data_IF_901438918048
#
_entry.id   IF_901438918048
#
_cell.length_a   1.000
_cell.length_b   1.000
_cell.length_c   1.000
_cell.angle_alpha   90.00
_cell.angle_beta   90.00
_cell.angle_gamma   90.00
#
_symmetry.space_group_name_H-M   'P 1'
#
loop_
_entity.id
_entity.type
_entity.pdbx_description
1 polymer ?
#
# COMPACT_ATOMS: atom_id res chain seq x y z
N UNK A 1 -15.29 9.57 -12.42
CA UNK A 1 -13.77 9.09 -12.27
C UNK A 1 -13.19 9.56 -10.85
N UNK A 2 -12.79 8.38 -10.14
CA UNK A 2 -11.55 8.62 -9.06
C UNK A 2 -10.81 7.69 -8.54
N UNK A 3 -9.46 8.35 -8.88
CA UNK A 3 -8.33 7.76 -8.55
C UNK A 3 -8.09 6.83 -7.35
N UNK A 4 -7.49 5.70 -7.41
CA UNK A 4 -7.42 4.76 -6.42
C UNK A 4 -5.71 3.92 -6.58
N UNK A 5 -4.72 3.80 -5.77
CA UNK A 5 -3.44 3.43 -6.21
C UNK A 5 -3.67 2.05 -5.97
N UNK A 6 -2.45 1.59 -6.89
CA UNK A 6 -2.80 0.25 -7.39
C UNK A 6 -1.96 -0.35 -5.95
N UNK A 7 -2.53 -1.78 -5.52
CA UNK A 7 -1.42 -2.30 -4.14
C UNK A 7 -0.99 -3.51 -4.99
N UNK A 8 -1.15 -4.03 -5.72
CA UNK A 8 0.05 -5.22 -6.14
C UNK A 8 1.19 -5.01 -6.73
N UNK A 9 1.93 -5.87 -7.08
CA UNK A 9 3.31 -5.55 -7.15
C UNK A 9 3.03 -5.27 -8.96
N UNK A 10 4.48 -4.26 -9.42
CA UNK A 10 4.52 -4.48 -10.72
C UNK A 10 4.11 -5.97 -11.50
N UNK A 11 5.04 -6.93 -10.86
CA UNK A 11 4.83 -8.23 -11.21
C UNK A 11 3.23 -9.49 -11.72
N UNK A 12 2.26 -8.48 -10.75
CA UNK A 12 1.40 -9.10 -10.72
C UNK A 12 0.08 -8.31 -12.08
N UNK A 13 0.63 -7.09 -12.06
CA UNK A 13 0.00 -6.15 -13.30
C UNK A 13 0.51 -6.26 -14.83
N UNK A 14 1.55 -7.16 -14.46
CA UNK A 14 2.07 -7.27 -15.38
C UNK A 14 1.64 -8.44 -16.59
N UNK A 15 0.47 -9.71 -15.71
CA UNK A 15 0.64 -10.26 -15.86
C UNK A 15 -1.55 -9.83 -15.99
N UNK A 16 -2.20 -8.97 -15.43
CA UNK A 16 -3.15 -8.62 -15.82
C UNK A 16 -3.99 -8.24 -14.45
N UNK A 17 -3.51 -8.79 -13.47
CA UNK A 17 -3.64 -8.74 -12.13
C UNK A 17 -3.49 -7.37 -11.59
N UNK A 18 -4.86 -6.76 -11.04
CA UNK A 18 -4.80 -5.29 -10.24
C UNK A 18 -5.17 -5.36 -9.10
N UNK A 19 -4.68 -5.04 -7.48
CA UNK A 19 -5.27 -5.00 -6.59
C UNK A 19 -5.14 -3.39 -6.19
N UNK A 20 -6.36 -2.69 -6.13
CA UNK A 20 -7.29 -2.13 -5.64
C UNK A 20 -7.64 -1.70 -4.02
N UNK A 21 -7.34 -1.07 -2.99
CA UNK A 21 -7.82 -0.81 -1.96
C UNK A 21 -8.45 0.43 -1.78
N UNK A 22 -9.84 0.08 -1.45
CA UNK A 22 -11.08 1.05 -1.22
C UNK A 22 -11.68 1.09 0.17
N UNK A 23 -10.91 2.17 1.06
CA UNK A 23 -11.82 2.35 2.52
C UNK A 23 -13.31 3.04 1.95
N UNK A 24 -14.16 2.14 2.88
CA UNK A 24 -15.29 2.85 2.91
C UNK A 24 -15.46 3.75 3.46
N UNK A 25 -15.65 5.47 2.64
CA UNK A 25 -16.30 6.64 2.97
C UNK A 25 -17.45 6.67 3.57
N UNK A 26 -18.02 7.06 4.33
CA UNK A 26 -19.58 7.60 4.82
C UNK A 26 -20.10 8.06 3.95
N UNK A 27 -19.71 9.44 3.57
CA UNK A 27 -19.74 10.31 2.66
C UNK A 27 -19.74 10.28 1.35
N UNK A 28 -18.81 9.46 0.94
CA UNK A 28 -18.20 9.11 -0.06
C UNK A 28 -19.69 8.36 -1.32
N UNK A 29 -19.77 8.49 -2.30
CA UNK A 29 -20.47 8.47 -3.36
C UNK A 29 -19.95 6.75 -3.84
N UNK A 30 -18.66 7.09 -4.25
CA UNK A 30 -18.20 6.40 -5.31
C UNK A 30 -17.61 4.88 -4.24
N UNK A 31 -16.79 5.23 -3.30
CA UNK A 31 -16.45 4.18 -2.44
C UNK A 31 -17.79 3.26 -1.89
N UNK A 32 -19.08 3.60 -1.12
CA UNK A 32 -19.84 3.33 -0.88
C UNK A 32 -20.45 2.56 -1.78
N UNK A 33 -20.69 2.68 -2.92
CA UNK A 33 -21.54 2.11 -4.52
C UNK A 33 -20.18 0.71 -5.08
N UNK A 34 -18.96 1.05 -4.58
CA UNK A 34 -17.79 0.21 -4.88
C UNK A 34 -18.19 -1.53 -3.84
N UNK A 35 -18.73 -1.23 -2.33
CA UNK A 35 -18.83 -1.73 -1.28
C UNK A 35 -20.06 -2.57 -1.28
N UNK A 36 -21.34 -1.71 -1.77
CA UNK A 36 -22.74 -2.24 -2.21
C UNK A 36 -22.90 -2.74 -3.06
N UNK A 37 -22.00 -2.66 -4.64
CA UNK A 37 -22.60 -3.57 -5.58
C UNK A 37 -21.55 -3.90 -6.25
N UNK A 38 -20.14 -4.14 -6.25
CA UNK A 38 -19.19 -5.01 -6.65
C UNK A 38 -19.35 -6.26 -6.36
N UNK A 39 -19.09 -7.50 -7.39
CA UNK A 39 -18.99 -9.14 -6.69
C UNK A 39 -18.15 -9.73 -8.39
N UNK A 40 -17.76 -10.55 -7.42
CA UNK A 40 -16.89 -11.29 -8.62
C UNK A 40 -17.84 -11.88 -10.04
N UNK A 41 -17.21 -10.88 -10.92
CA UNK A 41 -17.62 -10.56 -12.41
C UNK A 41 -18.43 -9.17 -13.17
N UNK A 42 -18.16 -8.43 -11.82
CA UNK A 42 -18.28 -6.91 -12.17
C UNK A 42 -17.10 -6.41 -13.21
N UNK A 43 -17.73 -5.90 -14.55
CA UNK A 43 -17.06 -5.29 -15.10
C UNK A 43 -16.76 -3.77 -14.85
N UNK A 44 -15.64 -3.55 -14.84
CA UNK A 44 -15.16 -2.44 -14.34
C UNK A 44 -14.01 -1.51 -15.57
N UNK A 45 -14.23 -0.13 -16.06
CA UNK A 45 -13.79 0.46 -16.57
C UNK A 45 -12.86 1.15 -16.24
N UNK A 46 -11.47 1.15 -16.73
CA UNK A 46 -10.40 2.25 -16.08
C UNK A 46 -10.10 3.26 -17.53
N UNK A 47 -9.11 4.03 -17.11
CA UNK A 47 -8.09 4.49 -17.69
C UNK A 47 -6.94 4.34 -17.89
N UNK A 48 -6.33 3.39 -17.32
CA UNK A 48 -5.25 2.54 -17.29
C UNK A 48 -4.36 3.21 -16.12
N UNK A 49 -3.44 2.63 -15.71
CA UNK A 49 -2.69 3.34 -14.57
C UNK A 49 -1.87 4.90 -14.64
N UNK A 50 -2.25 5.84 -13.68
CA UNK A 50 -1.64 7.09 -14.06
C UNK A 50 -0.79 7.16 -12.57
N UNK A 51 0.02 8.27 -12.88
CA UNK A 51 0.84 8.61 -11.82
C UNK A 51 2.12 8.56 -11.95
N UNK A 52 3.39 9.44 -10.69
CA UNK A 52 4.42 9.28 -10.87
C UNK A 52 4.99 8.52 -9.22
N UNK A 53 4.21 8.52 -8.57
CA UNK A 53 4.55 7.84 -6.94
C UNK A 53 5.16 6.55 -7.51
N UNK A 54 6.48 6.64 -8.03
CA UNK A 54 7.28 5.40 -8.48
C UNK A 54 8.38 5.78 -8.10
N UNK A 55 9.32 4.54 -7.46
CA UNK A 55 10.83 4.62 -7.49
C UNK A 55 11.74 4.77 -9.20
N UNK A 56 11.58 5.38 -9.12
CA UNK A 56 12.90 5.90 -10.49
C UNK A 56 14.46 6.26 -10.10
N UNK A 57 15.05 5.18 -10.47
CA UNK A 57 16.61 5.10 -9.83
C UNK A 57 17.74 6.50 -10.50
N UNK A 58 17.11 7.14 -11.40
CA UNK A 58 17.92 8.83 -11.55
C UNK A 58 17.37 9.67 -11.08
N UNK A 59 16.18 9.70 -10.34
CA UNK A 59 15.87 10.53 -9.54
C UNK A 59 16.21 10.22 -7.88
N UNK A 60 15.89 9.31 -7.17
CA UNK A 60 15.87 8.45 -6.25
C UNK A 60 16.86 8.40 -5.68
N UNK A 61 16.84 8.60 -4.23
CA UNK A 61 18.35 7.51 -3.43
C UNK A 61 17.55 5.84 -3.09
N UNK A 62 18.87 5.01 -3.12
CA UNK A 62 18.88 3.45 -2.87
C UNK A 62 18.45 3.85 -1.59
N UNK A 63 17.91 4.71 -0.51
CA UNK A 63 17.31 4.91 0.73
C UNK A 63 16.12 5.40 0.77
N UNK A 64 15.24 5.02 1.47
CA UNK A 64 14.28 5.46 0.86
C UNK A 64 13.10 5.55 2.53
N UNK A 65 12.79 6.80 3.18
CA UNK A 65 12.11 7.06 3.80
C UNK A 65 10.38 6.91 3.51
N UNK A 66 9.11 6.37 3.99
CA UNK A 66 7.85 6.14 3.32
C UNK A 66 7.11 7.09 4.67
N UNK A 67 6.40 8.08 4.45
CA UNK A 67 5.52 7.95 5.70
C UNK A 67 3.85 7.52 4.98
N UNK A 68 3.18 6.84 5.41
CA UNK A 68 1.62 6.62 5.25
C UNK A 68 0.81 7.13 6.38
N UNK A 69 -0.02 7.37 5.75
CA UNK A 69 -1.55 7.09 7.05
C UNK A 69 -2.93 6.26 6.25
N UNK A 70 -3.72 5.99 7.06
CA UNK A 70 -4.26 5.07 6.88
C UNK A 70 -4.31 4.45 5.53
N UNK A 71 -5.68 4.44 4.91
CA UNK A 71 -5.20 3.66 2.91
C UNK A 71 -4.13 4.23 2.03
N UNK A 72 -3.61 5.08 3.01
CA UNK A 72 -2.10 5.95 1.86
C UNK A 72 -1.43 5.07 2.17
N UNK A 73 -1.21 3.91 2.87
CA UNK A 73 -0.09 2.70 2.69
C UNK A 73 -0.23 2.25 1.66
N UNK A 74 -1.43 2.16 0.29
CA UNK A 74 -1.31 0.91 -0.89
C UNK A 74 -0.08 1.25 -1.63
N UNK A 75 0.42 2.12 -2.49
CA UNK A 75 1.84 2.29 -2.79
C UNK A 75 2.62 1.52 -1.88
N UNK A 76 3.04 1.96 -1.16
CA UNK A 76 4.00 1.26 -0.16
C UNK A 76 3.91 -0.26 0.01
N UNK A 77 2.47 -0.96 -0.19
CA UNK A 77 2.03 -2.17 -0.50
C UNK A 77 2.83 -2.72 -1.90
N UNK A 78 3.05 -1.72 -2.90
CA UNK A 78 3.29 -2.58 -3.81
C UNK A 78 4.68 -2.40 -4.57
N UNK A 79 5.36 -1.04 -3.31
CA UNK A 79 7.00 -0.97 -3.27
C UNK A 79 7.27 -1.93 -2.33
N UNK A 80 7.16 -2.20 -1.36
CA UNK A 80 7.49 -3.59 -0.43
C UNK A 80 7.53 -4.72 -1.20
N UNK A 81 6.52 -4.54 -1.85
CA UNK A 81 6.55 -6.01 -2.60
C UNK A 81 7.72 -6.70 -3.83
N UNK A 82 7.59 -5.06 -4.50
CA UNK A 82 8.73 -5.30 -5.62
C UNK A 82 10.42 -5.10 -4.73
N UNK A 83 10.21 -4.76 -3.47
CA UNK A 83 11.83 -4.91 -3.27
C UNK A 83 11.72 -6.88 -2.79
N UNK A 84 10.94 -7.08 -2.42
CA UNK A 84 10.85 -9.07 -1.83
C UNK A 84 10.73 -9.55 -3.38
N UNK A 85 10.32 -8.73 -4.20
CA UNK A 85 10.35 -9.97 -5.40
C UNK A 85 11.76 -9.35 -6.42
N UNK A 86 12.80 -8.91 -5.75
CA UNK A 86 13.92 -8.61 -6.58
C UNK A 86 13.54 -7.61 -7.54
N UNK A 87 12.90 -7.40 -7.70
CA UNK A 87 12.35 -6.08 -8.91
C UNK A 87 13.32 -4.68 -8.52
N UNK A 88 13.53 -4.06 -7.48
CA UNK A 88 13.87 -2.93 -6.74
C UNK A 88 15.17 -3.62 -5.95
N UNK A 89 16.22 -3.12 -5.62
CA UNK A 89 17.02 -3.46 -5.09
C UNK A 89 17.21 -1.91 -4.47
N UNK A 90 16.75 -1.80 -3.27
CA UNK A 90 16.58 -0.59 -1.80
C UNK A 90 16.06 -0.93 -1.07
N UNK A 91 16.65 -0.07 -0.01
CA UNK A 91 15.84 0.08 1.34
C UNK A 91 14.76 1.23 1.72
N UNK A 92 13.59 0.44 2.25
CA UNK A 92 12.51 1.21 2.89
C UNK A 92 12.52 1.41 4.34
N UNK A 93 12.19 2.20 4.55
CA UNK A 93 12.18 2.65 6.35
C UNK A 93 10.32 3.20 6.11
N UNK A 94 9.83 2.74 6.58
CA UNK A 94 7.89 2.99 5.85
C UNK A 94 7.54 3.43 7.79
N UNK A 95 7.08 4.50 7.77
CA UNK A 95 5.97 5.33 9.06
C UNK A 95 4.62 5.04 8.85
N UNK A 96 4.12 4.25 9.11
CA UNK A 96 2.65 3.76 9.14
C UNK A 96 1.75 4.37 10.20
N UNK A 97 1.42 5.32 9.78
CA UNK A 97 0.08 6.20 10.90
C UNK A 97 -0.92 5.93 10.64
N UNK A 98 -1.55 5.12 11.84
CA UNK A 98 -3.15 4.81 12.17
C UNK A 98 -3.89 5.43 13.14
N UNK A 99 -4.91 5.58 13.49
CA UNK A 99 -5.78 6.04 14.65
C UNK A 99 -5.48 5.19 15.55
N UNK A 100 -6.19 3.73 15.49
CA UNK A 100 -6.23 2.28 16.45
C UNK A 100 -5.39 1.34 15.64
N UNK A 101 -4.90 0.36 16.42
CA UNK A 101 -4.31 -0.70 16.08
C UNK A 101 -5.51 -1.62 14.73
N UNK A 102 -6.60 -1.89 15.09
CA UNK A 102 -7.12 -2.21 14.23
C UNK A 102 -8.07 -1.43 12.94
N UNK A 103 -7.49 -0.06 12.63
CA UNK A 103 -7.57 0.25 11.06
C UNK A 103 -5.85 -0.25 10.37
N UNK A 104 -5.02 -0.82 11.15
CA UNK A 104 -3.34 -1.09 10.34
C UNK A 104 -3.82 -2.31 9.57
N UNK A 105 -4.56 -2.30 7.86
CA UNK A 105 -4.30 -3.04 7.24
C UNK A 105 -3.09 -3.44 6.59
N UNK A 106 -3.50 -4.65 5.96
CA UNK A 106 -2.08 -5.39 6.00
C UNK A 106 -0.58 -5.75 6.49
N UNK A 107 -1.25 -5.65 8.03
CA UNK A 107 -0.01 -5.70 9.24
C UNK A 107 0.64 -7.31 8.73
N UNK A 108 -0.10 -8.31 8.95
CA UNK A 108 0.32 -9.50 8.74
C UNK A 108 1.11 -9.51 7.85
N UNK A 109 1.07 -9.52 6.34
CA UNK A 109 2.04 -9.41 5.50
C UNK A 109 3.20 -8.35 5.36
N UNK A 110 3.35 -7.00 5.71
CA UNK A 110 4.45 -6.04 5.95
C UNK A 110 4.60 -6.94 7.48
N UNK A 111 4.67 -7.44 7.97
CA UNK A 111 5.65 -8.78 9.08
C UNK A 111 6.28 -9.36 8.17
N UNK A 112 5.46 -10.03 7.28
CA UNK A 112 6.39 -10.91 6.82
C UNK A 112 7.00 -10.87 5.71
N UNK A 113 7.21 -9.46 4.93
CA UNK A 113 7.55 -9.29 4.24
C UNK A 113 9.04 -7.92 4.83
N UNK A 114 8.87 -7.69 5.69
CA UNK A 114 9.79 -7.31 6.84
C UNK A 114 11.05 -8.09 7.28
N UNK A 115 10.16 -9.32 7.72
CA UNK A 115 11.14 -9.99 8.59
C UNK A 115 12.18 -10.87 7.06
N UNK A 116 11.47 -10.88 5.83
CA UNK A 116 11.59 -11.52 4.92
C UNK A 116 13.05 -10.71 3.58
N UNK A 117 12.69 -9.53 4.16
CA UNK A 117 13.80 -8.79 3.63
C UNK A 117 15.06 -8.28 3.57
N UNK A 118 15.72 -9.63 4.48
CA UNK A 118 17.17 -9.06 4.70
C UNK A 118 17.79 -7.14 5.49
N UNK A 119 16.41 -7.17 5.85
CA UNK A 119 16.68 -5.87 6.50
C UNK A 119 16.41 -5.01 5.78
N UNK A 120 16.39 -4.67 4.39
CA UNK A 120 15.78 -3.84 3.04
C UNK A 120 14.46 -2.99 3.14
N UNK A 121 13.57 -3.60 3.86
CA UNK A 121 12.10 -3.52 4.50
C UNK A 121 12.07 -3.46 6.13
N UNK A 122 11.52 -2.08 6.87
CA UNK A 122 11.49 -1.62 8.27
C UNK A 122 10.29 -1.18 7.98
N UNK A 123 9.33 -0.97 9.12
CA UNK A 123 7.70 -0.64 9.42
C UNK A 123 7.88 -0.08 10.30
N UNK A 124 7.48 0.91 11.08
CA UNK A 124 6.96 1.42 12.34
C UNK A 124 5.83 2.22 12.43
N UNK A 125 4.94 0.87 13.01
CA UNK A 125 3.44 1.33 13.39
C UNK A 125 2.99 2.66 14.14
N UNK A 126 2.54 3.91 13.71
CA UNK A 126 2.47 5.07 14.65
C UNK A 126 0.83 4.78 14.98
N UNK A 127 0.67 5.06 16.50
CA UNK A 127 -1.16 5.23 16.72
C UNK A 127 -1.31 6.32 17.55
N UNK A 128 -2.39 6.93 16.35
CA UNK A 128 -2.57 8.80 17.09
C UNK A 128 -3.36 8.49 18.38
N UNK A 129 -4.51 7.45 18.85
CA UNK A 129 -5.37 7.29 19.62
C UNK A 129 -4.99 6.01 20.58
N UNK A 130 -3.98 5.59 20.56
CA UNK A 130 -3.98 4.28 21.75
C UNK A 130 -2.03 4.57 21.95
N UNK A 131 -1.79 4.10 23.35
CA UNK A 131 -0.32 3.75 23.71
C UNK A 131 0.08 1.83 23.58
N UNK A 132 0.69 0.93 23.44
CA UNK A 132 0.64 0.10 22.59
C UNK A 132 2.10 -0.23 22.68
N UNK A 133 2.85 -1.86 23.57
CA UNK A 133 3.73 -2.35 23.15
C UNK A 133 3.90 -2.58 22.28
N UNK A 134 5.28 -2.01 21.42
CA UNK A 134 5.61 -2.46 19.89
C UNK A 134 4.91 -1.26 18.71
N UNK A 135 3.94 -0.53 19.36
CA UNK A 135 3.53 0.73 18.26
C UNK A 135 4.12 1.97 18.89
N UNK A 136 4.42 3.03 18.18
CA UNK A 136 5.24 4.79 18.45
C UNK A 136 3.81 5.31 18.56
#
# INVERSE_FOLDING_TARGET
>A
KRPYSISSSPNEALKGYYDVTVKKDEGGFVSRYIWDNWDKGTKVTSSGPEGHFCYDNLRDSGKIIGIAGGCGITPFRSLARSIMEGLLDIELLLFYGCNKKEDIIFYKEFKELENNSGGKFKIVYVLAEEELEGFE
#
